data_IF_017066643890
#
_entry.id   IF_017066643890
#
_cell.length_a   1.000
_cell.length_b   1.000
_cell.length_c   1.000
_cell.angle_alpha   90.00
_cell.angle_beta   90.00
_cell.angle_gamma   90.00
#
_symmetry.space_group_name_H-M   'P 1'
#
loop_
_entity.id
_entity.type
_entity.pdbx_description
1 polymer ?
#
# COMPACT_ATOMS: atom_id res chain seq x y z
N UNK A 1 -2.34 -29.95 23.30
CA UNK A 1 -2.54 -29.18 22.09
C UNK A 1 -3.53 -28.47 22.22
N UNK A 2 -4.44 -28.57 22.81
CA UNK A 2 -5.47 -27.38 23.10
C UNK A 2 -5.02 -26.11 23.57
N UNK A 3 -4.37 -26.86 24.54
CA UNK A 3 -3.59 -25.17 25.54
C UNK A 3 -2.85 -24.50 24.86
N UNK A 4 -2.28 -24.94 23.23
CA UNK A 4 -1.31 -24.62 22.54
C UNK A 4 -2.11 -23.57 21.51
N UNK A 5 -2.72 -24.33 21.22
CA UNK A 5 -4.10 -23.11 19.97
C UNK A 5 -4.23 -22.00 21.15
N UNK A 6 -5.29 -22.55 22.01
CA UNK A 6 -5.38 -21.47 22.72
C UNK A 6 -4.75 -20.07 23.23
N UNK A 7 -2.93 -20.53 23.61
CA UNK A 7 -2.20 -19.73 23.88
C UNK A 7 -1.77 -18.88 22.83
N UNK A 8 -1.85 -19.59 21.64
CA UNK A 8 -1.21 -19.14 20.02
C UNK A 8 -2.57 -17.91 19.48
N UNK A 9 -3.48 -18.14 19.78
CA UNK A 9 -4.35 -17.49 19.35
C UNK A 9 -4.60 -16.34 20.16
N UNK A 10 -4.73 -16.49 21.51
CA UNK A 10 -4.59 -15.00 22.58
C UNK A 10 -3.45 -14.61 21.65
N UNK A 11 -2.48 -14.98 21.68
CA UNK A 11 -1.09 -13.50 21.04
C UNK A 11 -1.30 -13.34 20.12
N UNK A 12 -1.54 -13.58 19.31
CA UNK A 12 -1.75 -12.95 18.10
C UNK A 12 -3.04 -12.00 18.40
N UNK A 13 -3.94 -12.31 18.94
CA UNK A 13 -4.75 -11.23 19.35
C UNK A 13 -4.47 -10.34 20.15
N UNK A 14 -3.64 -10.51 20.50
CA UNK A 14 -2.86 -9.33 21.48
C UNK A 14 -1.68 -8.66 20.87
N UNK A 15 -1.03 -9.40 19.34
CA UNK A 15 -0.45 -8.52 18.65
C UNK A 15 -1.09 -7.82 17.88
N UNK A 16 -2.60 -8.34 17.75
CA UNK A 16 -3.77 -7.44 16.65
C UNK A 16 -3.74 -6.30 17.56
N UNK A 17 -4.16 -6.40 18.59
CA UNK A 17 -4.56 -4.99 19.23
C UNK A 17 -3.27 -3.89 19.60
N UNK A 18 -1.88 -4.10 19.53
CA UNK A 18 -0.70 -3.76 19.17
C UNK A 18 -0.48 -2.67 18.12
N UNK A 19 -0.95 -3.40 17.19
CA UNK A 19 -0.85 -3.27 15.65
C UNK A 19 -2.14 -2.43 15.53
N UNK A 20 -3.73 -2.22 16.14
CA UNK A 20 -4.26 -0.83 16.11
C UNK A 20 -3.61 0.09 16.97
N UNK A 21 -2.91 -0.16 18.02
CA UNK A 21 -2.49 1.31 18.88
C UNK A 21 -1.78 1.82 17.96
N UNK A 22 -0.43 0.90 17.37
CA UNK A 22 0.19 1.82 16.30
C UNK A 22 -0.23 2.75 15.25
N UNK A 23 -1.39 2.20 14.59
CA UNK A 23 -1.94 2.85 13.74
C UNK A 23 -2.77 4.31 14.37
N UNK A 24 -3.47 3.64 15.17
CA UNK A 24 -4.01 4.97 16.25
C UNK A 24 -2.61 6.40 16.70
N UNK A 25 -2.05 5.84 17.05
CA UNK A 25 -0.68 6.37 17.24
C UNK A 25 0.17 7.77 16.15
N UNK A 26 0.06 6.54 15.18
CA UNK A 26 0.28 6.89 13.74
C UNK A 26 -0.19 8.54 13.25
N UNK A 27 -1.95 7.88 13.11
CA UNK A 27 -2.96 8.89 12.89
C UNK A 27 -2.87 10.32 13.91
N UNK A 28 -2.50 10.45 15.00
CA UNK A 28 -2.23 11.50 15.82
C UNK A 28 -0.96 11.89 15.63
N UNK A 29 0.00 11.10 15.57
CA UNK A 29 1.60 12.24 14.78
C UNK A 29 1.26 13.15 13.60
N UNK A 30 0.28 12.15 12.12
CA UNK A 30 0.37 12.75 11.25
C UNK A 30 -0.84 13.91 11.39
N UNK A 31 -1.95 14.08 12.42
CA UNK A 31 -2.94 15.06 12.65
C UNK A 31 -1.83 16.05 13.19
N UNK A 32 -1.26 15.86 14.07
CA UNK A 32 -0.17 17.16 14.78
C UNK A 32 0.61 17.77 13.76
N UNK A 33 1.24 16.86 12.56
CA UNK A 33 1.95 17.41 11.65
C UNK A 33 1.16 18.38 10.64
N UNK A 34 0.14 17.80 10.27
CA UNK A 34 -0.82 18.89 9.53
C UNK A 34 -1.43 19.89 10.26
N UNK A 35 -1.32 19.77 11.30
CA UNK A 35 -1.57 21.33 12.04
C UNK A 35 -0.01 21.55 11.72
N UNK A 36 1.15 21.46 11.99
CA UNK A 36 2.32 22.46 11.84
C UNK A 36 2.37 22.95 10.74
N UNK A 37 1.79 22.01 9.78
CA UNK A 37 2.25 22.21 7.96
C UNK A 37 0.99 23.52 7.97
N UNK A 38 0.32 23.37 7.85
CA UNK A 38 -1.01 24.32 8.41
C UNK A 38 0.13 25.81 9.01
N UNK A 39 0.07 25.61 10.48
CA UNK A 39 0.75 26.85 10.41
C UNK A 39 1.54 27.81 9.80
N UNK A 40 2.72 26.81 9.06
CA UNK A 40 3.88 26.87 8.17
C UNK A 40 3.48 27.60 7.28
N UNK A 41 2.15 26.81 6.59
CA UNK A 41 1.56 27.42 5.05
C UNK A 41 1.32 28.83 5.61
N UNK A 42 0.08 29.37 6.82
CA UNK A 42 -0.42 30.70 6.81
C UNK A 42 0.96 31.88 7.13
N UNK A 43 1.78 31.47 7.90
CA UNK A 43 2.95 31.67 8.17
C UNK A 43 3.95 32.55 6.76
N UNK A 44 3.79 31.49 5.58
CA UNK A 44 4.39 32.20 4.73
C UNK A 44 3.63 32.78 3.59
N UNK A 45 2.07 32.27 3.43
CA UNK A 45 1.17 33.51 3.11
C UNK A 45 1.04 35.07 3.56
N UNK A 46 1.36 35.27 5.19
CA UNK A 46 1.13 36.77 5.53
C UNK A 46 2.56 36.99 5.01
N UNK A 47 3.87 36.47 4.85
CA UNK A 47 5.24 36.88 4.82
C UNK A 47 5.27 36.96 2.80
N UNK A 48 4.46 36.53 2.41
CA UNK A 48 4.80 36.83 0.77
C UNK A 48 4.01 37.74 0.34
N UNK A 49 2.40 38.21 1.41
CA UNK A 49 1.98 39.37 1.35
C UNK A 49 2.83 40.73 0.98
N UNK A 50 4.24 40.66 2.10
CA UNK A 50 4.50 41.84 2.73
C UNK A 50 5.19 41.69 1.73
N UNK A 51 6.30 40.61 0.95
CA UNK A 51 7.13 40.76 -0.03
C UNK A 51 6.37 41.44 -1.35
N UNK A 52 5.46 40.85 -1.57
CA UNK A 52 4.47 41.57 -2.71
C UNK A 52 4.35 43.18 -2.55
N UNK A 53 4.48 43.40 -1.93
CA UNK A 53 4.15 44.95 -1.49
C UNK A 53 5.30 45.31 -1.23
N UNK A 54 6.60 45.08 -0.77
CA UNK A 54 7.75 45.68 -0.77
C UNK A 54 8.24 45.74 -1.95
N UNK A 55 8.22 44.37 -3.11
CA UNK A 55 8.21 44.24 -4.85
C UNK A 55 7.28 45.77 -5.41
N UNK A 56 6.39 45.55 -5.01
CA UNK A 56 5.47 46.93 -5.68
C UNK A 56 6.18 48.37 -5.53
N UNK A 57 6.67 48.14 -4.03
CA UNK A 57 6.78 50.01 -3.62
C UNK A 57 7.97 50.26 -4.86
N UNK A 58 9.55 48.89 -4.62
CA UNK A 58 10.41 49.35 -5.35
C UNK A 58 10.47 49.32 -6.49
N UNK A 59 9.58 48.64 -7.35
CA UNK A 59 9.69 49.03 -8.65
C UNK A 59 8.79 50.24 -8.78
N UNK A 60 7.92 50.69 -8.17
CA UNK A 60 7.85 52.11 -8.46
C UNK A 60 8.44 53.46 -8.50
N UNK A 61 10.18 52.75 -7.99
CA UNK A 61 10.63 53.69 -7.51
C UNK A 61 11.23 54.42 -8.81
N UNK A 62 11.40 55.65 -9.48
CA UNK A 62 11.93 55.85 -10.93
C UNK A 62 12.85 55.87 -10.51
N UNK A 63 14.00 55.55 -11.53
CA UNK A 63 15.73 55.22 -11.82
C UNK A 63 16.01 56.95 -11.49
N UNK A 64 16.00 57.63 -12.00
CA UNK A 64 16.44 58.79 -12.19
C UNK A 64 16.08 59.48 -10.75
N UNK A 65 15.55 59.22 -9.96
CA UNK A 65 15.49 59.50 -8.57
C UNK A 65 16.44 58.85 -8.18
N UNK A 66 16.08 57.95 -8.02
CA UNK A 66 17.48 56.85 -7.50
C UNK A 66 19.00 57.71 -7.24
N UNK A 67 19.17 58.12 -8.90
CA UNK A 67 20.55 58.33 -9.49
C UNK A 67 20.48 59.86 -9.04
N UNK A 68 19.98 60.42 -8.66
CA UNK A 68 19.99 61.76 -7.88
C UNK A 68 19.84 62.18 -6.35
N UNK A 69 19.75 60.98 -5.30
CA UNK A 69 19.93 61.10 -4.44
C UNK A 69 20.71 61.36 -3.53
N UNK A 70 21.12 61.92 -2.72
CA UNK A 70 22.11 61.93 -1.64
C UNK A 70 22.51 60.67 -1.26
N UNK A 71 23.82 60.25 -0.69
CA UNK A 71 24.25 58.90 -0.15
C UNK A 71 23.50 58.62 0.83
N UNK A 72 23.24 59.39 1.84
CA UNK A 72 22.48 59.12 3.07
C UNK A 72 20.89 58.24 2.55
N UNK A 73 20.19 59.19 1.85
CA UNK A 73 19.04 58.96 1.30
C UNK A 73 18.70 57.50 0.65
N UNK A 74 19.61 57.75 -0.06
CA UNK A 74 20.19 56.10 -0.88
C UNK A 74 20.25 54.78 0.04
N UNK A 75 20.85 55.23 1.29
CA UNK A 75 21.17 53.57 1.89
C UNK A 75 20.14 53.85 2.78
N UNK A 76 19.47 54.72 3.08
CA UNK A 76 18.28 54.40 4.41
C UNK A 76 16.78 54.20 3.34
N UNK A 77 16.92 53.88 1.73
CA UNK A 77 16.26 53.05 0.77
C UNK A 77 16.58 51.64 0.42
N UNK A 78 18.40 51.75 0.94
CA UNK A 78 18.75 50.06 -0.14
C UNK A 78 18.78 49.64 1.33
N UNK A 79 18.76 50.07 2.52
CA UNK A 79 18.85 49.09 3.54
C UNK A 79 17.69 47.98 4.07
N UNK A 80 16.53 48.48 3.75
CA UNK A 80 15.21 47.69 3.93
C UNK A 80 15.17 46.58 2.83
N UNK A 81 15.76 46.67 1.75
CA UNK A 81 15.58 45.94 0.27
C UNK A 81 16.80 44.72 0.17
N UNK A 82 17.62 45.02 1.26
CA UNK A 82 18.42 44.05 1.47
C UNK A 82 18.23 43.15 3.07
N UNK A 83 17.41 43.80 3.77
CA UNK A 83 16.95 42.76 4.34
C UNK A 83 16.10 42.24 4.22
N UNK A 84 14.93 42.37 3.47
CA UNK A 84 14.13 41.69 2.80
C UNK A 84 14.92 40.44 1.82
N UNK A 85 15.67 41.01 0.92
CA UNK A 85 16.53 40.21 -0.01
C UNK A 85 16.76 38.50 1.49
N UNK A 86 17.89 39.34 2.24
CA UNK A 86 18.32 37.93 3.20
C UNK A 86 17.22 36.95 4.03
N UNK A 87 15.93 38.04 3.85
CA UNK A 87 14.87 37.21 4.93
C UNK A 87 14.49 36.20 3.38
N UNK A 88 14.12 36.67 2.40
CA UNK A 88 13.74 35.46 1.50
C UNK A 88 14.93 34.54 1.16
N UNK A 89 16.16 34.52 1.33
CA UNK A 89 17.23 33.39 0.73
C UNK A 89 16.87 32.52 2.32
N UNK A 90 16.35 32.65 3.07
CA UNK A 90 15.99 31.85 3.96
C UNK A 90 15.01 30.90 3.80
N UNK A 91 14.23 31.07 3.22
CA UNK A 91 12.38 30.78 2.46
C UNK A 91 13.29 29.24 1.47
N UNK A 92 14.21 29.67 1.17
CA UNK A 92 15.16 29.18 -0.18
C UNK A 92 15.07 27.48 0.50
N UNK A 93 15.85 27.36 1.71
CA UNK A 93 15.90 26.36 2.85
C UNK A 93 14.50 25.34 2.78
N UNK A 94 13.49 26.17 3.38
CA UNK A 94 11.90 25.36 3.61
C UNK A 94 11.83 24.73 2.34
N UNK A 95 11.96 25.53 1.23
CA UNK A 95 11.33 24.63 -0.53
C UNK A 95 11.88 23.82 -0.45
N UNK A 96 13.67 23.70 -0.59
CA UNK A 96 13.97 22.47 -0.51
C UNK A 96 13.94 21.28 0.57
N UNK A 97 13.60 21.00 1.52
CA UNK A 97 13.09 20.50 1.94
C UNK A 97 11.91 20.09 1.58
N UNK A 98 10.40 21.17 1.70
CA UNK A 98 9.44 20.94 1.42
C UNK A 98 9.24 19.71 -0.23
N UNK A 99 10.28 20.36 -0.79
CA UNK A 99 10.34 19.23 -1.98
C UNK A 99 10.83 17.75 -1.59
N UNK A 100 11.67 17.88 -1.05
CA UNK A 100 12.03 16.47 -0.52
C UNK A 100 11.03 15.89 0.05
N UNK A 101 10.70 16.05 1.08
CA UNK A 101 9.46 15.70 2.23
C UNK A 101 8.23 14.82 1.12
N UNK A 102 7.81 15.81 0.24
CA UNK A 102 6.94 15.00 -1.20
C UNK A 102 6.78 13.78 -1.39
N UNK A 103 8.59 13.30 -1.82
CA UNK A 103 8.50 12.12 -2.29
C UNK A 103 8.29 11.68 -0.99
N UNK A 104 8.70 11.22 0.27
CA UNK A 104 8.31 10.79 1.43
C UNK A 104 6.70 10.37 1.75
N UNK A 105 6.17 11.59 1.27
CA UNK A 105 4.87 12.04 1.35
C UNK A 105 4.02 10.47 0.26
N UNK A 106 4.60 10.54 -0.68
CA UNK A 106 4.23 9.20 -1.69
C UNK A 106 4.52 7.92 -1.11
N UNK A 107 5.14 7.74 -0.78
CA UNK A 107 5.36 6.66 -0.20
C UNK A 107 4.99 6.50 1.08
N UNK A 108 4.58 7.42 1.95
CA UNK A 108 3.48 7.33 3.35
C UNK A 108 2.16 6.41 2.13
N UNK A 109 1.71 7.21 1.53
CA UNK A 109 0.36 6.80 0.84
C UNK A 109 0.40 5.88 0.11
N UNK A 110 0.98 5.33 -0.31
CA UNK A 110 1.15 3.88 -0.84
C UNK A 110 1.62 2.90 0.23
N UNK A 111 2.44 2.93 1.22
CA UNK A 111 2.08 2.22 1.99
C UNK A 111 0.37 1.56 2.96
N UNK A 112 -0.05 3.01 3.27
CA UNK A 112 -1.18 3.31 3.59
C UNK A 112 -2.47 2.22 2.72
N UNK A 113 -2.18 2.36 1.66
CA UNK A 113 -3.23 1.78 0.90
C UNK A 113 -3.24 0.68 0.49
N UNK A 114 -1.93 0.26 0.85
CA UNK A 114 -1.12 -0.89 0.90
C UNK A 114 -1.75 -1.94 2.00
N UNK A 115 -1.23 -1.16 3.56
CA UNK A 115 -2.25 -1.87 4.54
C UNK A 115 -4.01 -1.68 4.56
N UNK A 116 -4.14 -0.43 3.91
CA UNK A 116 -5.88 -0.79 3.43
C UNK A 116 -6.47 -1.85 2.69
N UNK A 117 -5.70 -2.08 1.75
CA UNK A 117 -6.13 -3.35 0.89
C UNK A 117 -5.88 -4.53 1.85
N UNK A 118 -4.86 -4.72 2.34
CA UNK A 118 -4.42 -6.12 3.12
C UNK A 118 -5.86 -6.05 4.08
N UNK A 119 -5.87 -4.96 5.07
CA UNK A 119 -6.89 -5.05 6.47
C UNK A 119 -8.49 -5.49 5.83
N UNK A 120 -9.08 -4.36 4.66
CA UNK A 120 -9.95 -4.85 3.51
C UNK A 120 -10.06 -6.41 3.29
N UNK A 121 -9.57 -7.04 2.86
CA UNK A 121 -8.86 -8.57 2.13
C UNK A 121 -9.21 -9.72 4.15
N UNK A 122 -8.77 -9.25 4.33
CA UNK A 122 -8.80 -9.83 6.00
C UNK A 122 -10.19 -9.81 6.75
N UNK A 123 -10.62 -8.46 6.42
CA UNK A 123 -12.18 -8.44 7.03
C UNK A 123 -13.19 -8.87 6.43
N UNK A 124 -13.13 -9.15 5.30
CA UNK A 124 -13.98 -9.30 4.01
C UNK A 124 -13.78 -11.45 3.96
N UNK A 125 -12.97 -11.35 4.65
CA UNK A 125 -12.27 -13.21 4.52
C UNK A 125 -13.20 -13.49 6.35
N UNK A 126 -12.92 -12.61 7.38
CA UNK A 126 -13.09 -13.12 8.50
C UNK A 126 -14.84 -12.65 8.62
N UNK A 127 -15.45 -12.14 7.59
CA UNK A 127 -17.15 -11.78 7.58
C UNK A 127 -17.37 -12.99 6.71
N UNK A 128 -16.60 -13.97 5.63
CA UNK A 128 -17.08 -15.01 5.05
C UNK A 128 -17.03 -16.16 6.28
N UNK A 129 -15.86 -16.42 6.91
CA UNK A 129 -15.97 -17.24 8.17
C UNK A 129 -16.97 -17.48 8.72
N UNK A 130 -16.93 -16.11 9.87
CA UNK A 130 -17.98 -16.03 10.49
C UNK A 130 -18.82 -16.61 9.84
N UNK A 131 -20.31 -15.63 8.57
CA UNK A 131 -21.40 -16.48 8.11
C UNK A 131 -21.33 -18.07 8.33
N UNK A 132 -19.86 -18.22 7.75
CA UNK A 132 -20.41 -20.27 7.57
C UNK A 132 -20.05 -21.08 8.81
N UNK A 133 -19.82 -20.28 10.11
CA UNK A 133 -19.89 -20.52 11.55
C UNK A 133 -20.45 -19.83 12.59
N UNK A 134 -21.54 -19.67 12.16
CA UNK A 134 -22.32 -18.76 13.45
C UNK A 134 -21.84 -18.88 15.09
N UNK A 135 -21.88 -20.46 15.14
CA UNK A 135 -22.17 -20.81 16.54
C UNK A 135 -20.65 -20.22 17.11
N UNK A 136 -19.16 -19.45 16.51
CA UNK A 136 -18.20 -19.67 16.80
C UNK A 136 -17.71 -17.38 16.92
N UNK A 137 -19.08 -17.30 16.58
CA UNK A 137 -19.07 -15.59 16.47
C UNK A 137 -20.54 -15.37 16.73
N UNK A 138 -21.04 -15.62 17.76
CA UNK A 138 -22.67 -15.06 18.09
C UNK A 138 -22.92 -13.82 18.08
N UNK A 139 -22.10 -12.87 18.14
CA UNK A 139 -22.73 -11.75 17.46
C UNK A 139 -21.98 -11.10 16.40
N UNK A 140 -21.94 -11.67 15.47
CA UNK A 140 -21.35 -11.44 13.75
C UNK A 140 -22.08 -10.24 13.21
N UNK A 141 -23.72 -10.67 13.10
CA UNK A 141 -24.46 -9.62 12.27
C UNK A 141 -24.56 -8.46 12.90
N UNK A 142 -24.85 -8.28 14.25
CA UNK A 142 -24.20 -6.65 14.91
C UNK A 142 -22.84 -6.44 14.67
N UNK A 143 -22.03 -6.51 14.84
CA UNK A 143 -20.75 -6.02 14.86
C UNK A 143 -20.51 -5.70 13.28
N UNK A 144 -20.61 -7.20 12.19
CA UNK A 144 -20.83 -6.57 10.82
C UNK A 144 -21.42 -5.38 10.62
N UNK A 145 -22.64 -5.21 10.80
CA UNK A 145 -23.55 -4.06 10.65
C UNK A 145 -22.95 -2.78 10.96
N UNK A 146 -22.54 -2.97 12.30
CA UNK A 146 -21.88 -1.61 13.00
C UNK A 146 -20.51 -0.95 11.70
N UNK A 147 -19.87 -1.95 11.74
CA UNK A 147 -18.21 -1.31 11.00
C UNK A 147 -18.43 -1.52 9.41
N UNK A 148 -19.93 -1.42 8.73
CA UNK A 148 -20.21 -1.69 7.23
C UNK A 148 -18.99 -2.48 6.18
N UNK A 149 -18.37 -3.54 6.88
CA UNK A 149 -17.55 -3.97 6.03
C UNK A 149 -17.87 -4.86 4.45
N UNK A 150 -17.30 -3.97 3.89
CA UNK A 150 -17.74 -4.31 2.31
C UNK A 150 -16.77 -5.02 1.57
N UNK A 151 -17.05 -6.36 1.02
CA UNK A 151 -16.45 -6.88 -0.10
C UNK A 151 -15.86 -6.36 -1.73
N UNK A 152 -14.25 -5.71 -1.02
CA UNK A 152 -13.62 -5.25 -2.10
C UNK A 152 -12.80 -6.40 -3.13
N UNK A 153 -12.87 -7.95 -2.79
CA UNK A 153 -12.36 -8.64 -3.87
C UNK A 153 -12.20 -8.53 -5.08
N UNK A 154 -13.48 -8.46 -5.69
CA UNK A 154 -13.56 -7.69 -7.21
C UNK A 154 -13.16 -6.59 -7.68
N UNK A 155 -12.89 -5.30 -6.63
CA UNK A 155 -11.93 -3.85 -6.91
C UNK A 155 -10.79 -4.74 -7.33
N UNK A 156 -10.10 -5.47 -6.12
CA UNK A 156 -8.44 -6.32 -6.23
C UNK A 156 -8.68 -6.81 -7.42
N UNK A 157 -9.28 -7.58 -7.97
CA UNK A 157 -9.11 -8.49 -9.28
C UNK A 157 -8.80 -7.84 -10.59
N UNK A 158 -10.00 -6.72 -10.57
CA UNK A 158 -10.10 -5.34 -11.67
C UNK A 158 -8.71 -4.92 -11.51
N UNK A 159 -8.01 -4.24 -10.39
CA UNK A 159 -7.04 -3.69 -10.51
C UNK A 159 -5.63 -4.68 -10.46
N UNK A 160 -5.36 -6.11 -10.46
CA UNK A 160 -4.08 -6.89 -10.83
C UNK A 160 -5.00 -6.98 -12.31
N UNK A 161 -6.20 -7.37 -13.22
CA UNK A 161 -6.22 -7.48 -14.09
C UNK A 161 -5.49 -6.59 -15.55
N UNK A 162 -6.06 -5.27 -14.75
CA UNK A 162 -5.25 -3.86 -15.54
C UNK A 162 -3.74 -3.80 -15.09
N UNK A 163 -3.57 -4.32 -13.86
CA UNK A 163 -1.74 -4.30 -13.73
C UNK A 163 -1.41 -5.34 -14.29
N UNK A 164 -1.60 -6.15 -14.54
CA UNK A 164 -1.34 -7.46 -15.50
C UNK A 164 -1.33 -7.44 -16.75
N UNK A 165 -2.55 -6.31 -17.33
CA UNK A 165 -1.94 -6.00 -18.47
C UNK A 165 -1.23 -4.83 -19.19
N UNK A 166 -0.88 -3.88 -18.56
CA UNK A 166 0.01 -3.57 -18.60
C UNK A 166 1.73 -3.25 -18.54
N UNK A 167 2.15 -4.54 -17.84
CA UNK A 167 2.81 -4.72 -17.47
C UNK A 167 3.56 -5.79 -17.58
N UNK A 168 2.56 -6.83 -17.80
CA UNK A 168 2.92 -8.24 -17.88
C UNK A 168 1.59 -9.06 -18.46
N UNK A 169 1.70 -8.94 -20.27
CA UNK A 169 0.15 -9.40 -20.57
C UNK A 169 0.36 -10.60 -20.83
N UNK A 170 1.03 -11.40 -20.97
CA UNK A 170 1.49 -12.83 -21.00
C UNK A 170 1.23 -13.56 -19.42
N UNK A 171 0.65 -12.85 -18.48
CA UNK A 171 0.52 -13.30 -17.25
C UNK A 171 -1.31 -13.44 -17.26
N UNK A 172 -1.56 -12.37 -17.61
CA UNK A 172 -3.19 -11.97 -17.63
C UNK A 172 -4.12 -12.41 -17.91
N UNK A 173 -3.45 -13.50 -18.67
CA UNK A 173 -4.90 -14.51 -19.34
C UNK A 173 -4.52 -15.61 -18.56
N UNK A 174 -3.52 -16.27 -18.14
CA UNK A 174 -3.48 -17.00 -16.73
C UNK A 174 -4.67 -16.42 -15.49
N UNK A 175 -4.24 -15.45 -14.99
CA UNK A 175 -4.97 -14.79 -14.17
C UNK A 175 -6.26 -14.92 -14.36
N UNK A 176 -6.81 -14.21 -15.38
CA UNK A 176 -8.44 -14.08 -16.01
C UNK A 176 -8.45 -16.01 -15.86
N UNK A 177 -7.84 -16.92 -15.83
CA UNK A 177 -7.90 -18.36 -16.09
C UNK A 177 -8.48 -18.44 -14.73
N UNK A 178 -7.14 -18.15 -13.71
CA UNK A 178 -7.22 -18.73 -12.29
C UNK A 178 -8.75 -18.32 -11.77
N UNK A 179 -9.78 -17.01 -12.19
CA UNK A 179 -10.50 -16.21 -11.56
C UNK A 179 -11.38 -16.87 -11.85
N UNK A 180 -12.01 -17.28 -13.65
CA UNK A 180 -12.89 -17.93 -14.01
C UNK A 180 -13.50 -19.28 -13.24
N UNK A 181 -12.01 -20.04 -13.11
CA UNK A 181 -12.00 -21.30 -12.23
C UNK A 181 -12.58 -21.29 -10.84
N UNK A 182 -12.12 -20.06 -10.29
CA UNK A 182 -12.18 -20.17 -8.76
C UNK A 182 -13.66 -19.48 -8.66
N UNK A 183 -14.50 -18.97 -9.66
CA UNK A 183 -16.01 -18.40 -9.85
C UNK A 183 -17.08 -19.37 -10.19
N UNK A 184 -16.19 -20.71 -11.45
CA UNK A 184 -16.78 -21.89 -11.64
C UNK A 184 -16.94 -22.88 -10.29
N UNK A 185 -15.94 -22.83 -9.72
CA UNK A 185 -15.85 -23.63 -8.35
C UNK A 185 -16.87 -23.38 -7.11
N UNK A 186 -16.74 -22.46 -6.89
CA UNK A 186 -17.41 -21.69 -6.07
C UNK A 186 -19.29 -22.21 -6.02
N UNK A 187 -19.57 -22.43 -7.44
CA UNK A 187 -20.74 -22.93 -8.17
C UNK A 187 -20.67 -24.61 -8.12
N UNK A 188 -19.27 -24.79 -8.31
CA UNK A 188 -19.47 -26.87 -8.51
C UNK A 188 -18.03 -27.30 -7.89
N UNK A 189 -18.18 -27.59 -6.38
CA UNK A 189 -16.93 -28.22 -6.05
C UNK A 189 -16.04 -29.61 -6.54
N UNK A 190 -16.81 -29.93 -7.81
CA UNK A 190 -16.17 -30.58 -8.36
C UNK A 190 -15.27 -30.44 -9.40
N UNK A 191 -14.60 -29.10 -9.25
CA UNK A 191 -14.03 -28.47 -10.57
C UNK A 191 -12.60 -27.80 -9.62
N UNK A 192 -12.59 -28.39 -8.16
CA UNK A 192 -11.48 -28.24 -6.97
C UNK A 192 -10.16 -28.16 -8.46
N UNK A 193 -10.45 -29.08 -9.03
CA UNK A 193 -8.76 -29.94 -9.08
C UNK A 193 -8.50 -28.86 -10.57
N UNK A 194 -9.62 -28.18 -11.21
CA UNK A 194 -9.21 -27.05 -12.19
C UNK A 194 -8.63 -26.01 -11.86
N UNK A 195 -9.72 -25.60 -10.55
CA UNK A 195 -9.01 -24.42 -9.85
C UNK A 195 -7.54 -24.44 -8.88
N UNK A 196 -7.00 -25.80 -8.63
CA UNK A 196 -5.75 -26.39 -8.63
C UNK A 196 -4.74 -26.15 -9.56
N UNK A 197 -5.14 -26.36 -10.93
CA UNK A 197 -4.38 -26.19 -11.78
C UNK A 197 -4.11 -24.51 -12.30
N UNK A 198 -4.93 -23.87 -12.69
CA UNK A 198 -5.19 -22.76 -12.89
C UNK A 198 -4.34 -21.89 -11.88
N UNK A 199 -4.50 -21.84 -10.45
CA UNK A 199 -3.62 -21.38 -9.93
C UNK A 199 -2.39 -21.37 -9.87
N UNK A 200 -1.79 -22.86 -10.11
CA UNK A 200 -0.37 -23.40 -10.03
C UNK A 200 0.05 -22.75 -11.40
N UNK A 201 -0.37 -22.71 -12.80
CA UNK A 201 -0.17 -22.38 -13.65
C UNK A 201 0.58 -20.67 -13.93
N UNK A 202 -0.84 -20.08 -13.12
CA UNK A 202 -0.53 -18.31 -12.66
C UNK A 202 0.80 -18.16 -11.87
N UNK A 203 0.85 -19.07 -10.82
CA UNK A 203 1.78 -18.35 -9.65
C UNK A 203 3.32 -19.34 -10.58
N UNK A 204 3.43 -19.94 -11.02
CA UNK A 204 4.49 -20.72 -11.97
C UNK A 204 5.21 -19.67 -12.99
N UNK A 205 3.76 -19.04 -13.93
CA UNK A 205 4.71 -17.70 -14.92
C UNK A 205 4.61 -16.73 -14.34
N UNK A 206 4.44 -16.22 -13.23
CA UNK A 206 4.18 -14.84 -12.56
C UNK A 206 5.79 -15.15 -12.01
N UNK A 207 6.19 -16.09 -11.27
CA UNK A 207 8.00 -16.53 -10.89
C UNK A 207 8.68 -16.55 -11.75
N UNK A 208 8.40 -17.57 -13.06
CA UNK A 208 9.54 -18.27 -14.23
C UNK A 208 9.50 -17.32 -15.27
N UNK A 209 8.38 -16.53 -15.81
CA UNK A 209 8.33 -15.92 -17.01
C UNK A 209 9.00 -14.60 -16.50
N UNK A 210 9.16 -14.20 -15.09
CA UNK A 210 10.05 -12.71 -14.84
C UNK A 210 11.45 -13.37 -14.67
N UNK A 211 11.79 -14.48 -13.22
CA UNK A 211 13.25 -14.89 -13.25
C UNK A 211 13.71 -15.09 -14.66
N UNK A 212 13.24 -15.50 -15.52
CA UNK A 212 13.76 -16.21 -17.05
C UNK A 212 13.93 -14.56 -18.17
N UNK A 213 13.54 -13.80 -17.77
CA UNK A 213 13.46 -12.17 -19.07
C UNK A 213 13.92 -11.26 -18.14
N UNK A 214 14.55 -11.30 -16.96
CA UNK A 214 15.22 -9.77 -16.00
C UNK A 214 16.69 -10.88 -15.16
N UNK A 215 16.69 -11.99 -15.27
CA UNK A 215 17.92 -12.59 -14.91
C UNK A 215 18.56 -13.80 -15.62
N UNK A 216 19.70 -13.91 -15.61
CA UNK A 216 21.01 -14.86 -16.12
C UNK A 216 20.76 -15.87 -15.09
N UNK A 217 20.22 -15.88 -14.16
CA UNK A 217 20.78 -16.67 -12.92
C UNK A 217 19.40 -17.48 -12.01
N UNK A 218 19.58 -18.90 -11.73
CA UNK A 218 18.79 -18.68 -10.95
C UNK A 218 18.99 -18.43 -9.32
N UNK A 219 17.60 -17.94 -9.06
CA UNK A 219 17.54 -17.58 -7.71
C UNK A 219 16.75 -18.42 -6.85
N UNK A 220 17.19 -18.23 -5.68
CA UNK A 220 16.15 -19.12 -4.65
C UNK A 220 14.33 -18.34 -4.91
N UNK A 221 13.80 -19.31 -4.42
CA UNK A 221 12.07 -18.67 -4.74
C UNK A 221 11.61 -17.85 -4.34
N UNK A 222 12.13 -17.26 -3.40
CA UNK A 222 11.54 -16.28 -2.35
C UNK A 222 12.35 -14.95 -3.25
N UNK A 223 13.77 -15.22 -3.31
CA UNK A 223 14.39 -14.05 -3.68
C UNK A 223 14.13 -13.46 -5.28
N UNK A 224 13.39 -14.71 -6.26
CA UNK A 224 13.23 -14.68 -7.17
C UNK A 224 11.58 -13.39 -7.39
N UNK A 225 10.89 -13.94 -6.06
CA UNK A 225 9.53 -13.45 -5.78
C UNK A 225 9.71 -11.85 -5.40
N UNK A 226 10.69 -11.76 -4.56
CA UNK A 226 11.01 -10.07 -4.27
C UNK A 226 11.57 -9.64 -5.53
N UNK A 227 12.69 -9.69 -6.32
CA UNK A 227 12.94 -9.81 -7.66
C UNK A 227 11.97 -8.98 -8.62
N UNK A 228 11.22 -10.60 -8.26
CA UNK A 228 9.87 -10.23 -9.35
C UNK A 228 9.14 -9.00 -9.28
N UNK A 229 8.81 -8.75 -7.98
CA UNK A 229 7.90 -7.20 -7.28
C UNK A 229 8.38 -6.09 -7.37
N UNK A 230 10.18 -6.35 -6.78
CA UNK A 230 10.73 -5.27 -6.40
C UNK A 230 12.26 -4.76 -7.32
N UNK A 231 12.31 -5.59 -8.96
CA UNK A 231 13.30 -5.37 -9.88
C UNK A 231 14.87 -5.55 -8.99
N UNK A 232 15.76 -5.02 -9.54
CA UNK A 232 16.91 -4.48 -8.57
C UNK A 232 16.99 -3.24 -7.56
N UNK A 233 15.82 -2.69 -7.36
CA UNK A 233 15.57 -1.47 -6.61
C UNK A 233 15.77 -1.76 -5.32
N UNK A 234 16.50 -1.20 -4.59
CA UNK A 234 16.08 -1.40 -3.00
C UNK A 234 15.21 -1.78 -2.38
N UNK A 235 15.26 -2.89 -2.09
CA UNK A 235 14.27 -3.18 -0.54
C UNK A 235 13.56 -3.11 -0.20
N UNK A 236 11.73 -2.82 -0.14
CA UNK A 236 11.50 -2.21 0.21
C UNK A 236 11.15 -2.85 1.74
N UNK A 237 11.12 -2.52 3.22
CA UNK A 237 10.50 -2.89 4.16
C UNK A 237 9.98 -3.38 4.72
N UNK A 238 8.88 -2.79 4.30
CA UNK A 238 7.19 -2.60 4.42
C UNK A 238 6.43 -3.90 3.19
N UNK A 239 7.79 -4.19 2.15
CA UNK A 239 6.82 -5.31 1.46
C UNK A 239 7.54 -7.14 1.64
N UNK A 240 8.03 -6.98 2.65
CA UNK A 240 8.67 -8.65 2.93
C UNK A 240 7.75 -8.93 3.74
N UNK A 241 6.82 -8.39 4.76
CA UNK A 241 5.83 -8.79 4.94
C UNK A 241 4.41 -9.67 4.53
N UNK A 242 4.41 -8.81 3.38
CA UNK A 242 3.31 -8.98 2.66
C UNK A 242 3.71 -10.22 1.45
N UNK A 243 4.88 -10.06 1.13
CA UNK A 243 5.33 -11.43 0.19
C UNK A 243 5.50 -12.47 0.68
N UNK A 244 5.92 -12.73 2.31
CA UNK A 244 6.03 -14.21 3.20
C UNK A 244 4.80 -14.26 3.37
N UNK A 245 3.69 -13.29 3.28
CA UNK A 245 2.26 -14.17 3.40
C UNK A 245 1.62 -14.35 2.78
N UNK A 246 1.81 -13.72 1.56
CA UNK A 246 1.71 -14.49 -0.12
C UNK A 246 2.06 -16.08 -0.29
N UNK A 247 3.53 -16.10 -0.06
CA UNK A 247 4.15 -17.78 0.08
C UNK A 247 3.46 -18.49 1.32
N UNK A 248 3.08 -17.94 2.15
CA UNK A 248 2.27 -18.84 3.31
C UNK A 248 0.69 -19.24 3.28
N UNK A 249 -0.16 -17.93 2.47
CA UNK A 249 -1.20 -18.38 1.59
C UNK A 249 -0.90 -19.49 0.34
N UNK A 250 -0.64 -19.18 -0.15
CA UNK A 250 -0.01 -20.09 -1.50
C UNK A 250 0.46 -21.84 -0.96
N UNK A 251 1.34 -21.60 0.03
CA UNK A 251 1.73 -23.35 0.53
C UNK A 251 0.77 -23.85 1.61
N UNK A 252 0.05 -22.92 2.17
CA UNK A 252 -1.30 -23.73 2.99
C UNK A 252 -2.24 -24.01 1.74
N UNK A 253 -2.72 -23.42 0.66
CA UNK A 253 -3.05 -24.10 -0.38
C UNK A 253 -2.74 -25.09 -1.13
N UNK A 254 -1.34 -25.18 -0.98
CA UNK A 254 -0.93 -26.67 -1.76
C UNK A 254 -0.74 -27.27 -0.64
N UNK A 255 -0.82 -27.59 0.26
CA UNK A 255 -0.51 -28.43 1.27
C UNK A 255 -2.20 -29.07 1.47
N UNK A 256 -3.35 -28.45 1.21
CA UNK A 256 -4.59 -28.84 0.94
C UNK A 256 -4.83 -29.66 -0.59
N UNK A 257 -3.85 -29.19 -1.10
CA UNK A 257 -4.22 -30.07 -2.24
C UNK A 257 -3.11 -31.45 -2.44
N UNK A 258 -2.26 -31.37 -1.84
CA UNK A 258 -1.48 -32.78 -1.59
C UNK A 258 -1.95 -34.05 -0.69
N UNK A 259 -3.07 -33.86 -0.42
CA UNK A 259 -3.50 -34.94 0.78
C UNK A 259 -5.16 -36.03 -0.13
N UNK A 260 -4.22 -36.84 -1.04
CA UNK A 260 -4.94 -37.82 -2.16
C UNK A 260 -5.11 -38.68 -1.64
N UNK A 261 -5.90 -39.51 -1.93
CA UNK A 261 -7.08 -41.09 -1.44
C UNK A 261 -7.56 -41.41 0.10
N UNK A 262 -7.47 -40.30 1.01
CA UNK A 262 -8.65 -41.32 1.88
C UNK A 262 -8.95 -39.57 2.78
N UNK A 263 -8.49 -38.24 2.08
CA UNK A 263 -8.89 -37.18 3.16
C UNK A 263 -10.11 -36.58 3.15
N UNK A 264 -10.98 -36.76 3.44
CA UNK A 264 -12.18 -36.21 4.47
C UNK A 264 -11.42 -36.09 5.45
N UNK A 265 -10.52 -35.05 5.70
CA UNK A 265 -9.85 -34.90 7.30
C UNK A 265 -9.67 -33.81 7.73
N UNK A 266 -9.42 -32.60 6.96
CA UNK A 266 -9.13 -31.06 7.65
C UNK A 266 -9.29 -30.26 5.94
N UNK A 267 -10.45 -30.20 5.44
CA UNK A 267 -11.03 -29.08 4.68
C UNK A 267 -10.69 -29.18 3.11
N UNK A 268 -9.97 -30.23 2.56
CA UNK A 268 -9.68 -30.24 1.53
C UNK A 268 -11.37 -30.28 0.88
N UNK A 269 -11.72 -29.31 -0.36
CA UNK A 269 -12.98 -29.16 -0.76
C UNK A 269 -13.78 -28.32 -0.10
N UNK A 270 -13.44 -27.79 1.12
CA UNK A 270 -14.84 -27.11 1.98
C UNK A 270 -14.62 -25.35 1.30
N UNK A 271 -16.09 -25.11 0.45
CA UNK A 271 -15.98 -24.20 -0.35
C UNK A 271 -15.51 -22.83 0.31
N UNK A 272 -16.02 -22.74 1.41
CA UNK A 272 -16.21 -21.29 2.32
C UNK A 272 -14.48 -20.83 2.99
N UNK A 273 -13.52 -22.25 3.38
CA UNK A 273 -11.99 -21.91 3.59
C UNK A 273 -11.45 -21.94 2.55
N UNK A 274 -11.58 -22.46 1.26
CA UNK A 274 -11.02 -22.39 0.12
C UNK A 274 -11.19 -20.90 -0.34
N UNK A 275 -12.37 -20.30 -0.07
CA UNK A 275 -13.11 -18.89 -0.74
C UNK A 275 -12.21 -18.08 0.42
N UNK A 276 -12.02 -18.30 1.51
CA UNK A 276 -11.17 -17.10 2.44
C UNK A 276 -9.68 -17.35 2.42
N UNK A 277 -8.76 -18.31 1.84
CA UNK A 277 -7.77 -18.78 1.41
C UNK A 277 -7.50 -17.84 -0.03
N UNK A 278 -8.46 -17.90 -1.02
CA UNK A 278 -8.32 -16.96 -2.04
C UNK A 278 -8.76 -15.24 -1.88
N UNK A 279 -9.88 -14.87 -1.53
CA UNK A 279 -9.85 -13.49 -0.89
C UNK A 279 -8.68 -12.76 -0.48
N UNK A 280 -7.89 -13.67 0.86
CA UNK A 280 -6.81 -13.12 1.33
C UNK A 280 -5.66 -13.07 0.34
N UNK A 281 -5.52 -13.93 -0.87
CA UNK A 281 -4.97 -14.35 -1.89
C UNK A 281 -4.66 -13.42 -1.93
N UNK A 282 -5.67 -12.82 -3.01
CA UNK A 282 -5.83 -11.54 -3.88
C UNK A 282 -5.73 -10.48 -3.17
N UNK A 283 -6.11 -9.99 -2.37
CA UNK A 283 -6.03 -8.90 -1.32
C UNK A 283 -4.44 -8.68 -1.30
N UNK A 284 -3.89 -9.68 -1.24
CA UNK A 284 -2.21 -9.77 -0.59
C UNK A 284 -1.56 -9.13 -1.99
N UNK A 285 -1.69 -9.87 -3.49
CA UNK A 285 -1.10 -9.68 -4.42
C UNK A 285 -1.57 -7.99 -4.91
N UNK A 286 -2.97 -7.83 -4.59
CA UNK A 286 -3.24 -6.56 -5.07
C UNK A 286 -2.72 -5.22 -4.75
N UNK A 287 -1.96 -5.43 -3.15
CA UNK A 287 -1.27 -4.92 -1.98
C UNK A 287 -0.09 -5.22 -2.07
N UNK A 288 0.42 -6.12 -2.82
CA UNK A 288 2.37 -6.05 -3.93
C UNK A 288 2.43 -5.46 -5.41
N UNK A 289 1.21 -5.17 -5.93
CA UNK A 289 1.73 -4.19 -6.62
C UNK A 289 1.13 -2.87 -6.73
N UNK A 290 0.50 -2.71 -5.90
CA UNK A 290 0.18 -1.29 -5.39
C UNK A 290 1.80 -0.56 -4.87
N UNK A 291 2.07 -1.62 -4.00
CA UNK A 291 3.31 -1.01 -3.85
C UNK A 291 4.76 -0.82 -4.98
N UNK A 292 4.56 -1.88 -5.93
CA UNK A 292 5.32 -1.66 -6.83
C UNK A 292 4.83 -0.58 -8.01
N UNK A 293 3.92 -0.08 -8.60
CA UNK A 293 3.28 0.60 -9.13
C UNK A 293 3.81 2.14 -8.63
N UNK A 294 4.04 1.91 -6.80
CA UNK A 294 4.68 3.72 -7.05
C UNK A 294 5.73 4.19 -6.68
N UNK A 295 6.94 2.50 -7.08
CA UNK A 295 7.90 2.42 -6.48
C UNK A 295 8.51 2.49 -7.90
N UNK A 296 7.99 2.05 -8.98
CA UNK A 296 8.37 1.90 -10.41
C UNK A 296 7.97 2.90 -11.53
N UNK A 297 7.46 3.69 -10.95
CA UNK A 297 6.74 5.07 -11.77
C UNK A 297 8.34 5.82 -12.11
N UNK A 298 9.13 5.83 -13.22
CA UNK A 298 9.70 6.20 -13.85
C UNK A 298 8.96 8.02 -14.39
#
# INVERSE_FOLDING_TARGET
MADERIKNYSNLLDKLKEQNKKREETIQFKRENIKKETDIVDLLEDTSRDYKYIEEMYDSVPREKIQSMSERKYLELESPLKSAIVSGETTKYLYEESYQRNFQSKQHVDTTTSINTMSSACATSLQVFSKSNPDWFPDYEKITHEYEIKDETNIHIKYIENYLQNHFPNIKDEFKTFISQFIMFRGNNSLYMNLIGARSLFFLKLIFGFSKNNYEVEYPRLEAIIKFVFGNNTHLPSAEPLLRTCGNIYSEMSEQDRSSDECIKLGAGNPAYIENLFIRLIGNIAAILKLRDSYFQE
#
